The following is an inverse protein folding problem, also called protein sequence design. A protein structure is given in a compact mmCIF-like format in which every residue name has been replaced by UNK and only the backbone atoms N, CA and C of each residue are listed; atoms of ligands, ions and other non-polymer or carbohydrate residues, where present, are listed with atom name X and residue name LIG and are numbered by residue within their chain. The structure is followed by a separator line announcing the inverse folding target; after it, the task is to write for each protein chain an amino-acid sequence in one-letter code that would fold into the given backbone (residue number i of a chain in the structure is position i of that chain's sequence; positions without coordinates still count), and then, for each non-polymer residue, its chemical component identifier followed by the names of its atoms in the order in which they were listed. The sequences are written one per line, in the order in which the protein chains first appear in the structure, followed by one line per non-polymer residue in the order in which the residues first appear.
data_IF_159273988606
#
_entry.id   IF_159273988606
#
_cell.length_a   1.000
_cell.length_b   1.000
_cell.length_c   1.000
_cell.angle_alpha   90.00
_cell.angle_beta   90.00
_cell.angle_gamma   90.00
#
_symmetry.space_group_name_H-M   'P 1'
#
loop_
_entity.id
_entity.type
_entity.pdbx_description
1 polymer ?
#
# COMPACT_ATOMS: atom_id res chain seq x y z
N UNK A 1 0.13 -14.41 -3.51
CA UNK A 1 -0.48 -14.01 -2.42
C UNK A 1 0.15 -13.56 -1.41
N UNK A 2 0.29 -11.94 -0.79
CA UNK A 2 1.21 -11.49 -0.39
C UNK A 2 0.84 -12.08 1.23
N UNK A 3 1.94 -12.18 1.96
CA UNK A 3 2.23 -12.82 2.98
C UNK A 3 3.29 -12.68 3.79
N UNK A 4 3.23 -12.86 5.19
CA UNK A 4 4.32 -12.94 6.16
C UNK A 4 5.93 -12.84 5.52
N UNK A 5 6.51 -13.96 4.95
CA UNK A 5 7.60 -14.10 3.94
C UNK A 5 7.87 -13.32 3.36
N UNK A 6 6.59 -12.56 2.47
CA UNK A 6 7.37 -11.49 1.25
C UNK A 6 7.19 -10.50 1.79
N UNK A 7 6.61 -9.69 3.30
CA UNK A 7 6.85 -8.97 3.97
C UNK A 7 8.38 -9.04 4.39
N UNK A 8 8.79 -10.09 5.05
CA UNK A 8 10.24 -10.14 5.53
C UNK A 8 11.02 -9.64 4.04
N UNK A 9 10.65 -10.37 2.87
CA UNK A 9 11.79 -10.34 2.34
C UNK A 9 12.01 -8.63 1.53
N UNK A 10 10.42 -8.11 2.05
CA UNK A 10 10.56 -6.75 1.18
C UNK A 10 11.65 -5.81 2.58
N UNK A 11 11.44 -5.88 4.11
CA UNK A 11 11.96 -5.58 4.92
C UNK A 11 13.23 -5.54 4.57
N UNK A 12 14.17 -6.87 4.28
CA UNK A 12 15.38 -7.14 3.96
C UNK A 12 15.69 -6.33 2.60
N UNK A 13 15.20 -6.54 1.75
CA UNK A 13 15.34 -5.64 0.45
C UNK A 13 16.13 -4.22 0.45
N UNK A 14 17.06 -4.37 -0.25
CA UNK A 14 18.10 -3.34 -0.57
C UNK A 14 17.13 -2.12 -1.21
N UNK A 15 17.02 -1.21 -1.23
CA UNK A 15 16.61 0.32 -1.22
C UNK A 15 15.86 0.26 -2.82
N UNK A 16 16.57 -0.84 -3.93
CA UNK A 16 16.27 -0.28 -5.18
C UNK A 16 15.29 -1.22 -5.15
N UNK A 17 14.20 -1.62 -4.85
CA UNK A 17 12.77 -2.16 -4.90
C UNK A 17 12.09 -0.68 -5.40
N UNK A 18 12.45 0.08 -6.33
CA UNK A 18 11.95 0.87 -7.18
C UNK A 18 10.00 0.94 -6.38
N UNK A 19 9.49 0.27 -6.54
CA UNK A 19 7.91 0.53 -6.20
C UNK A 19 7.35 -0.39 -4.84
N UNK A 20 8.24 0.37 -3.54
CA UNK A 20 7.77 -0.04 -2.44
C UNK A 20 7.76 0.77 -1.63
N UNK A 21 6.84 0.96 -1.30
CA UNK A 21 6.12 2.47 -0.30
C UNK A 21 6.04 1.82 0.96
N UNK A 22 6.93 2.47 1.71
CA UNK A 22 6.79 2.04 3.34
C UNK A 22 6.30 3.31 4.41
N UNK A 23 5.25 2.93 5.43
CA UNK A 23 5.04 4.09 5.92
C UNK A 23 4.15 3.48 7.15
N UNK A 24 4.77 4.38 8.47
CA UNK A 24 4.82 4.03 9.98
C UNK A 24 3.10 4.23 9.84
N UNK A 25 2.28 4.89 9.97
CA UNK A 25 0.87 5.01 9.66
C UNK A 25 0.21 4.38 10.99
N UNK A 26 0.50 4.31 12.30
CA UNK A 26 0.79 3.58 13.88
C UNK A 26 -0.84 3.88 13.70
N UNK A 27 -1.54 5.39 13.98
CA UNK A 27 -2.87 5.63 14.22
C UNK A 27 -3.62 5.73 13.49
N UNK A 28 -3.22 6.28 11.91
CA UNK A 28 -3.74 7.06 11.02
C UNK A 28 -2.87 7.14 9.85
N UNK A 29 -3.17 7.58 8.42
CA UNK A 29 -2.85 7.79 7.76
C UNK A 29 -3.78 8.83 6.55
N UNK A 30 -3.00 9.45 5.87
CA UNK A 30 -3.75 10.87 5.37
C UNK A 30 -3.99 10.23 3.98
N UNK A 31 -5.60 10.26 3.44
CA UNK A 31 -6.25 9.73 2.51
C UNK A 31 -5.78 10.04 1.37
N UNK A 32 -5.71 11.73 1.49
CA UNK A 32 -4.83 12.90 -0.05
C UNK A 32 -3.39 12.16 -0.40
N UNK A 33 -2.52 11.86 0.86
CA UNK A 33 -1.32 11.05 0.43
C UNK A 33 -1.13 10.02 -0.01
N UNK A 34 -2.18 9.09 0.69
CA UNK A 34 -2.08 7.61 -0.06
C UNK A 34 -2.37 8.09 -1.48
N UNK A 35 -3.55 8.54 -1.57
CA UNK A 35 -4.04 9.09 -3.12
C UNK A 35 -2.75 9.12 -4.15
N UNK A 36 -1.75 10.22 -3.48
CA UNK A 36 -0.66 10.77 -4.32
C UNK A 36 0.41 9.50 -4.76
N UNK A 37 0.68 8.55 -3.11
CA UNK A 37 1.78 7.22 -3.86
C UNK A 37 1.15 6.96 -5.29
N UNK A 38 -0.59 6.44 -4.80
CA UNK A 38 -1.28 5.80 -5.86
C UNK A 38 -0.89 5.92 -6.77
N UNK A 39 -1.07 7.15 -7.19
CA UNK A 39 -0.73 7.86 -8.71
C UNK A 39 0.20 7.76 -8.84
N UNK A 40 1.49 8.26 -8.12
CA UNK A 40 3.12 7.67 -8.78
C UNK A 40 3.00 6.36 -8.96
N UNK A 41 3.34 5.39 -8.07
CA UNK A 41 3.55 3.96 -8.28
C UNK A 41 2.40 3.52 -9.43
N UNK A 42 1.05 3.81 -9.79
CA UNK A 42 0.93 3.48 -10.89
C UNK A 42 1.48 4.00 -12.20
N UNK A 43 2.61 5.04 -12.13
CA UNK A 43 2.26 5.57 -13.29
C UNK A 43 3.97 5.29 -13.75
N UNK A 44 4.54 4.52 -12.60
CA UNK A 44 5.92 3.82 -12.77
C UNK A 44 5.63 1.93 -12.96
N UNK A 45 4.72 1.91 -13.04
CA UNK A 45 4.45 0.47 -13.80
C UNK A 45 3.65 -0.34 -12.52
N UNK A 46 3.18 0.22 -11.67
CA UNK A 46 2.91 -0.51 -10.50
C UNK A 46 3.47 -0.32 -9.42
N UNK A 47 2.96 -1.49 -7.94
CA UNK A 47 3.95 -1.47 -7.21
C UNK A 47 3.15 -1.96 -5.76
N UNK A 48 3.94 -1.70 -4.33
CA UNK A 48 3.21 -1.65 -3.16
C UNK A 48 3.46 -0.96 -1.82
N UNK A 49 1.96 -0.35 -1.27
CA UNK A 49 2.19 1.10 -0.25
C UNK A 49 2.56 -0.07 1.32
N UNK A 50 2.96 0.13 1.78
CA UNK A 50 3.20 -0.81 3.33
C UNK A 50 3.08 -0.33 4.22
N UNK A 51 1.65 0.01 5.16
CA UNK A 51 1.80 0.54 6.23
C UNK A 51 1.41 -0.33 7.42
N UNK A 52 2.15 0.26 8.60
CA UNK A 52 2.63 -0.09 9.72
C UNK A 52 4.28 -0.96 9.88
N UNK A 53 5.09 -0.21 9.06
CA UNK A 53 6.76 -0.18 8.92
C UNK A 53 6.92 1.22 9.11
N UNK A 54 7.80 1.45 9.68
CA UNK A 54 9.11 2.61 9.89
C UNK A 54 9.45 2.73 8.45
N UNK A 55 9.78 4.21 7.95
CA UNK A 55 10.18 4.93 6.88
C UNK A 55 11.36 4.73 6.26
N UNK A 56 12.30 4.67 7.48
CA UNK A 56 13.87 4.69 7.76
C UNK A 56 14.29 3.26 7.94
N UNK A 57 15.48 2.76 7.66
CA UNK A 57 15.93 1.69 8.00
C UNK A 57 16.77 2.12 9.69
N UNK A 58 16.72 1.06 10.01
CA UNK A 58 15.89 -0.67 10.05
C UNK A 58 14.89 -0.47 10.01
N UNK A 59 13.90 -1.01 8.94
CA UNK A 59 12.36 -1.16 8.90
C UNK A 59 12.08 -2.02 9.91
N UNK A 60 11.02 -1.51 10.60
CA UNK A 60 10.50 -2.28 11.44
C UNK A 60 8.73 -2.00 11.84
N UNK A 61 8.38 -3.68 12.12
CA UNK A 61 7.33 -3.30 12.11
C UNK A 61 6.63 -2.86 13.01
N UNK A 62 5.73 -1.85 12.89
CA UNK A 62 5.17 -1.04 14.50
C UNK A 62 3.54 -1.30 14.04
N UNK A 63 3.05 -1.83 13.16
CA UNK A 63 1.88 -1.95 13.78
C UNK A 63 0.75 -0.55 13.15
N UNK A 64 -0.23 -1.01 12.68
CA UNK A 64 -1.34 0.09 11.96
C UNK A 64 -2.67 -0.30 11.90
N UNK A 65 -3.39 1.24 12.80
CA UNK A 65 -4.57 0.86 13.17
C UNK A 65 -5.43 1.75 11.90
N UNK A 66 -4.85 1.91 11.16
CA UNK A 66 -5.20 2.67 10.07
C UNK A 66 -5.97 1.96 9.16
N UNK A 67 -7.64 2.12 9.04
CA UNK A 67 -9.23 1.87 8.48
C UNK A 67 -9.08 0.57 9.21
N UNK A 68 -9.34 0.28 10.32
CA UNK A 68 -9.13 -1.38 11.25
C UNK A 68 -10.81 -2.14 11.02
N UNK A 69 -11.72 -1.50 10.29
CA UNK A 69 -12.82 -2.08 9.92
C UNK A 69 -12.80 -2.45 8.21
N UNK A 70 -13.46 -3.40 7.97
CA UNK A 70 -13.66 -3.95 6.79
C UNK A 70 -14.37 -2.96 5.90
N UNK A 71 -15.42 -2.24 6.75
CA UNK A 71 -16.40 -1.00 5.86
C UNK A 71 -15.29 -0.11 5.95
N UNK A 72 -14.20 0.61 6.80
CA UNK A 72 -13.13 1.55 6.15
C UNK A 72 -12.41 0.66 5.33
N UNK A 73 -12.14 -0.23 4.63
CA UNK A 73 -11.08 -0.67 3.80
C UNK A 73 -12.29 -0.95 2.86
N UNK A 74 -12.93 -1.16 2.55
CA UNK A 74 -13.93 -1.11 1.71
C UNK A 74 -14.32 0.41 1.34
N UNK A 75 -14.25 1.35 1.99
CA UNK A 75 -14.26 2.78 1.54
C UNK A 75 -13.30 3.16 0.94
N UNK A 76 -12.23 2.78 1.42
CA UNK A 76 -11.05 3.31 1.13
C UNK A 76 -10.80 3.20 -0.75
N UNK A 77 -11.00 1.36 -0.65
CA UNK A 77 -10.89 1.19 -2.09
C UNK A 77 -11.68 1.48 -3.08
N UNK A 78 -13.14 1.94 -3.04
CA UNK A 78 -13.97 2.59 -3.23
C UNK A 78 -13.47 4.34 -3.95
N UNK A 79 -13.18 5.03 -2.86
CA UNK A 79 -12.61 5.99 -3.17
C UNK A 79 -11.57 6.36 -3.83
N UNK A 80 -10.27 5.07 -3.77
CA UNK A 80 -9.49 5.48 -4.74
C UNK A 80 -9.99 5.09 -5.89
N UNK A 81 -10.79 3.56 -6.06
CA UNK A 81 -11.42 3.53 -7.43
C UNK A 81 -12.19 4.95 -8.36
N UNK A 82 -13.04 5.67 -7.60
CA UNK A 82 -13.95 6.86 -8.12
C UNK A 82 -12.90 7.64 -8.32
N UNK A 83 -12.35 7.75 -7.75
CA UNK A 83 -11.28 9.32 -7.58
C UNK A 83 -9.72 9.07 -8.86
N UNK A 84 -9.45 7.78 -9.03
CA UNK A 84 -8.57 7.03 -9.63
C UNK A 84 -7.90 6.40 -10.73
N UNK A 85 -9.67 6.02 -10.89
CA UNK A 85 -10.78 5.06 -12.11
C UNK A 85 -9.41 3.68 -12.22
N UNK A 86 -8.73 3.40 -10.84
CA UNK A 86 -8.43 1.84 -11.18
C UNK A 86 -8.34 1.56 -9.43
N UNK A 87 -8.71 0.11 -9.84
CA UNK A 87 -8.62 -0.74 -8.56
C UNK A 87 -7.18 -1.17 -7.13
N UNK A 88 -7.35 -1.41 -6.31
CA UNK A 88 -6.27 -1.18 -5.26
C UNK A 88 -6.37 -2.32 -4.50
N UNK A 89 -5.80 -3.32 -4.58
CA UNK A 89 -6.61 -4.49 -3.34
C UNK A 89 -5.88 -4.46 -2.12
N UNK A 90 -5.83 -4.35 -1.15
CA UNK A 90 -5.96 -4.43 0.54
C UNK A 90 -5.37 -5.37 1.14
N UNK A 91 -4.36 -6.10 1.10
CA UNK A 91 -4.06 -7.84 2.14
C UNK A 91 -3.73 -6.86 3.64
N UNK A 92 -4.37 -7.79 4.01
CA UNK A 92 -3.95 -7.22 5.73
C UNK A 92 -2.96 -8.23 6.49
N UNK A 93 -1.61 -8.23 6.87
CA UNK A 93 -0.96 -9.30 7.12
C UNK A 93 -0.83 -9.04 9.25
N UNK A 94 -1.44 -10.14 9.36
CA UNK A 94 -0.92 -9.69 10.97
C UNK A 94 0.61 -10.46 11.70
N UNK A 95 1.19 -9.66 11.50
CA UNK A 95 2.88 -9.37 11.85
C UNK A 95 3.14 -9.66 13.48
N UNK A 96 3.85 -10.06 14.40
CA UNK A 96 4.00 -10.50 15.64
C UNK A 96 4.24 -9.05 16.55
N UNK A 97 4.90 -7.72 15.45
CA UNK A 97 4.72 -6.18 16.06
C UNK A 97 3.43 -5.73 15.97
N UNK A 98 2.31 -6.22 15.14
CA UNK A 98 1.54 -5.56 14.66
C UNK A 98 1.06 -5.55 13.29
N UNK A 99 -0.33 -5.39 13.22
CA UNK A 99 -1.18 -5.12 11.85
C UNK A 99 -0.28 -4.21 10.72
N UNK A 100 -0.04 -5.34 9.69
CA UNK A 100 0.46 -4.28 8.38
C UNK A 100 -0.64 -4.36 7.07
N UNK A 101 -1.37 -3.21 6.61
CA UNK A 101 -1.87 -3.03 5.51
C UNK A 101 -0.91 -2.69 4.25
N UNK A 102 -1.16 -4.00 3.35
CA UNK A 102 -0.11 -3.57 1.71
C UNK A 102 -1.63 -3.51 1.32
N UNK A 103 -1.21 -2.39 0.15
CA UNK A 103 -2.03 -1.79 -0.92
C UNK A 103 -0.97 -2.28 -1.84
N UNK A 104 -2.00 -3.18 -2.95
CA UNK A 104 -1.51 -3.27 -4.79
C UNK A 104 -2.41 -2.22 -5.56
N UNK A 105 -0.67 -1.48 -5.94
CA UNK A 105 -1.59 -0.57 -6.92
C UNK A 105 -1.36 -0.98 -8.33
N UNK A 106 -2.08 -0.99 -9.29
CA UNK A 106 -1.73 -1.68 -10.72
C UNK A 106 -0.94 -0.95 -11.47
N UNK A 107 -0.18 -0.71 -12.40
CA UNK A 107 -0.03 -0.43 -13.25
C UNK A 107 -1.04 0.59 -13.97
N UNK A 108 -0.95 2.41 -14.12
CA UNK A 108 -1.94 2.70 -15.15
C UNK A 108 -2.34 1.97 -16.63
N UNK A 109 -3.87 1.84 -16.16
CA UNK A 109 -4.27 1.33 -17.52
C UNK A 109 -3.83 2.58 -18.41
N UNK A 110 -3.11 1.14 -19.83
CA UNK A 110 -2.69 2.21 -21.22
C UNK A 110 -4.11 2.05 -21.75
N UNK A 111 -4.62 3.34 -22.08
CA UNK A 111 -6.02 3.87 -22.61
C UNK A 111 -6.28 3.02 -23.43
N UNK A 112 -7.52 2.18 -23.97
CA UNK A 112 -7.84 1.83 -25.12
C UNK A 112 -7.80 3.65 -25.68
N UNK A 113 -7.11 3.75 -27.04
CA UNK A 113 -7.19 4.49 -27.99
C UNK A 113 -8.91 4.44 -28.22
N UNK A 114 -9.58 5.00 -27.98
CA UNK A 114 -10.99 5.09 -28.44
C UNK A 114 -10.93 5.94 -29.69
N UNK A 115 -11.08 4.67 -30.76
CA UNK A 115 -11.23 5.48 -32.49
C UNK A 115 -12.02 6.20 -32.23
#
# INVERSE_FOLDING_TARGET
MINLETLDHWLLAPTETERLEFKEAKQQFNQTKLLKYCVALSNEGGGYIVLGVTDKRPRQVVGSQAWSTAEALNGIKADIFHKLRFRVDITELQHANGRVLVFDVPPRPVGQIGI
#
